data_IF_230854957055
#
_entry.id   IF_230854957055
#
_cell.length_a   1.000
_cell.length_b   1.000
_cell.length_c   1.000
_cell.angle_alpha   90.00
_cell.angle_beta   90.00
_cell.angle_gamma   90.00
#
_symmetry.space_group_name_H-M   'P 1'
#
loop_
_entity.id
_entity.type
_entity.pdbx_description
1 polymer ?
#
# COMPACT_ATOMS: atom_id res chain seq x y z
N UNK A 1 17.24 5.95 -3.37
CA UNK A 1 17.29 5.00 -1.82
C UNK A 1 16.43 3.93 -2.49
N UNK A 2 16.88 2.69 -1.44
CA UNK A 2 16.09 1.80 -1.60
C UNK A 2 15.42 0.84 -0.34
N UNK A 3 14.57 0.22 -0.68
CA UNK A 3 13.93 -0.64 0.78
C UNK A 3 14.55 -1.91 0.95
N UNK A 4 14.59 -2.21 2.42
CA UNK A 4 15.23 -3.58 2.23
C UNK A 4 14.37 -4.36 2.30
N UNK A 5 14.52 -5.35 2.23
CA UNK A 5 15.64 -5.94 1.32
C UNK A 5 15.41 -5.54 -0.09
N UNK A 6 16.45 -5.09 -0.49
CA UNK A 6 16.21 -4.25 -2.09
C UNK A 6 16.29 -5.41 -3.45
N UNK A 7 16.60 -6.80 -2.91
CA UNK A 7 16.30 -7.32 -4.30
C UNK A 7 14.64 -7.42 -4.46
N UNK A 8 13.72 -7.99 -2.97
CA UNK A 8 12.13 -8.22 -3.16
C UNK A 8 11.44 -6.77 -3.93
N UNK A 9 11.59 -5.92 -2.92
CA UNK A 9 11.45 -4.60 -3.11
C UNK A 9 11.54 -3.65 -3.76
N UNK A 10 9.97 -3.06 -4.66
CA UNK A 10 10.30 -2.97 -6.20
C UNK A 10 10.59 -1.18 -6.15
N UNK A 11 10.94 -0.56 -5.07
CA UNK A 11 10.99 0.76 -5.12
C UNK A 11 12.57 1.28 -5.15
N UNK A 12 12.73 2.30 -5.55
CA UNK A 12 13.81 3.36 -6.26
C UNK A 12 13.93 4.97 -5.82
N UNK A 13 13.58 5.33 -5.15
CA UNK A 13 13.76 6.79 -4.87
C UNK A 13 14.89 7.19 -5.01
N UNK A 14 14.50 8.27 -6.10
CA UNK A 14 15.69 9.04 -6.46
C UNK A 14 15.72 10.87 -6.60
N UNK A 15 16.46 11.14 -5.23
CA UNK A 15 16.58 11.87 -4.81
C UNK A 15 17.57 13.20 -5.35
N UNK A 16 17.20 14.05 -6.17
CA UNK A 16 18.16 15.14 -6.78
C UNK A 16 18.15 16.00 -5.42
N UNK A 17 19.50 16.55 -5.30
CA UNK A 17 19.77 17.95 -5.17
C UNK A 17 20.05 19.08 -5.83
N UNK A 18 19.79 20.18 -5.32
CA UNK A 18 20.08 21.36 -6.36
C UNK A 18 21.07 21.80 -7.42
N UNK A 19 22.17 20.88 -7.17
CA UNK A 19 23.21 20.77 -7.82
C UNK A 19 23.01 19.30 -8.74
N UNK A 20 22.24 18.30 -8.65
CA UNK A 20 22.62 17.40 -9.53
C UNK A 20 22.27 17.94 -10.83
N UNK A 21 22.78 17.34 -11.80
CA UNK A 21 23.19 17.42 -13.31
C UNK A 21 21.24 16.49 -13.85
N UNK A 22 20.64 16.99 -14.23
CA UNK A 22 19.31 16.89 -14.59
C UNK A 22 19.48 15.24 -15.72
N UNK A 23 20.67 15.51 -16.32
CA UNK A 23 20.99 14.32 -17.23
C UNK A 23 21.28 12.70 -16.32
N UNK A 24 21.97 13.19 -15.50
CA UNK A 24 22.13 11.81 -14.32
C UNK A 24 20.67 11.47 -13.73
N UNK A 25 19.98 13.01 -13.23
CA UNK A 25 18.57 11.97 -12.69
C UNK A 25 17.81 11.10 -13.98
N UNK A 26 17.99 11.85 -15.10
CA UNK A 26 17.01 11.00 -16.18
C UNK A 26 17.84 9.61 -16.51
N UNK A 27 18.92 9.77 -16.53
CA UNK A 27 19.89 8.29 -16.39
C UNK A 27 19.56 7.52 -15.39
N UNK A 28 19.24 8.03 -14.48
CA UNK A 28 19.43 6.82 -12.97
C UNK A 28 17.61 6.49 -13.02
N UNK A 29 16.57 7.29 -13.29
CA UNK A 29 15.50 6.80 -13.65
C UNK A 29 15.36 5.62 -14.76
N UNK A 30 16.26 5.61 -15.84
CA UNK A 30 15.48 4.56 -16.66
C UNK A 30 16.77 3.31 -16.50
N UNK A 31 17.83 4.00 -16.10
CA UNK A 31 18.79 2.48 -15.22
C UNK A 31 17.71 1.88 -14.50
N UNK A 32 17.34 2.75 -13.20
CA UNK A 32 16.38 1.76 -12.30
C UNK A 32 14.83 1.11 -12.75
N UNK A 33 14.14 1.82 -13.93
CA UNK A 33 13.20 1.18 -14.42
C UNK A 33 13.94 -0.18 -15.42
N UNK A 34 14.34 0.08 -16.64
CA UNK A 34 14.90 -0.83 -17.38
C UNK A 34 15.99 -1.90 -16.95
N UNK A 35 17.37 -1.43 -16.27
CA UNK A 35 18.25 -2.25 -16.14
C UNK A 35 17.54 -3.11 -14.84
N UNK A 36 17.38 -2.14 -13.66
CA UNK A 36 17.13 -2.89 -12.80
C UNK A 36 15.55 -3.27 -12.18
N UNK A 37 14.56 -3.62 -13.05
CA UNK A 37 13.55 -3.89 -12.82
C UNK A 37 12.99 -3.23 -11.49
N UNK A 38 13.21 -1.90 -11.32
CA UNK A 38 12.14 -1.00 -10.01
C UNK A 38 11.59 -0.37 -10.80
N UNK A 39 10.22 -0.18 -9.67
CA UNK A 39 9.99 1.21 -9.89
C UNK A 39 10.83 2.47 -9.88
N UNK A 40 11.15 3.00 -10.42
CA UNK A 40 11.55 4.72 -9.88
C UNK A 40 10.57 5.69 -9.49
N UNK A 41 10.93 6.50 -8.49
CA UNK A 41 10.17 7.64 -8.12
C UNK A 41 10.74 8.69 -7.99
N UNK A 42 10.72 9.76 -8.47
CA UNK A 42 11.49 11.13 -7.91
C UNK A 42 11.12 12.04 -6.99
N UNK A 43 11.51 11.76 -5.89
CA UNK A 43 11.54 12.45 -4.78
C UNK A 43 11.81 13.92 -4.24
N UNK A 44 11.08 14.55 -3.91
CA UNK A 44 12.15 15.76 -2.97
C UNK A 44 13.26 15.41 -1.89
N UNK A 45 14.37 16.37 -1.86
CA UNK A 45 15.14 15.86 -0.50
C UNK A 45 14.42 16.31 0.63
N UNK A 46 13.71 15.43 0.92
CA UNK A 46 12.83 16.40 2.50
C UNK A 46 13.04 14.98 3.20
N UNK A 47 12.89 14.88 4.97
CA UNK A 47 13.25 14.19 5.48
C UNK A 47 12.45 13.09 5.13
N UNK A 48 12.65 11.96 4.90
CA UNK A 48 11.92 10.63 5.03
C UNK A 48 11.63 10.00 3.64
N UNK A 49 11.67 11.17 2.42
CA UNK A 49 11.31 11.23 0.88
C UNK A 49 9.84 11.16 1.24
N UNK A 50 9.64 9.84 0.37
CA UNK A 50 7.92 9.85 0.14
C UNK A 50 7.70 8.28 1.59
N UNK A 51 8.53 7.19 0.68
CA UNK A 51 8.28 6.20 1.33
C UNK A 51 8.37 6.11 2.72
N UNK A 52 9.50 6.77 3.16
CA UNK A 52 9.29 6.71 5.06
C UNK A 52 8.57 7.47 5.71
N UNK A 53 8.27 8.74 4.71
CA UNK A 53 7.58 9.74 5.72
C UNK A 53 5.95 9.06 5.73
N UNK A 54 5.60 8.23 4.72
CA UNK A 54 3.80 8.25 4.57
C UNK A 54 3.98 6.82 5.49
N UNK A 55 4.67 5.79 4.88
CA UNK A 55 5.05 4.56 5.72
C UNK A 55 4.97 4.64 7.59
N UNK A 56 5.82 5.44 7.86
CA UNK A 56 5.98 5.47 9.29
C UNK A 56 4.65 6.50 10.31
N UNK A 57 3.90 7.24 9.34
CA UNK A 57 2.73 8.16 9.16
C UNK A 57 1.62 7.12 9.71
N UNK A 58 1.74 6.05 8.51
CA UNK A 58 0.43 4.95 8.28
C UNK A 58 0.72 4.02 9.83
N UNK A 59 1.81 3.24 9.86
CA UNK A 59 2.28 2.86 11.44
C UNK A 59 2.23 3.55 12.80
N UNK A 60 2.55 4.55 12.93
CA UNK A 60 2.34 5.19 13.74
C UNK A 60 0.37 5.66 14.49
N UNK A 61 -0.41 5.85 13.41
CA UNK A 61 -1.71 6.31 13.45
C UNK A 61 -2.76 4.59 13.86
N UNK A 62 -1.85 3.41 12.79
CA UNK A 62 -2.52 2.02 13.22
C UNK A 62 -2.16 1.81 14.94
N UNK A 63 -1.07 2.50 15.62
CA UNK A 63 -0.89 2.10 16.70
C UNK A 63 -1.55 2.77 17.78
N UNK A 64 -1.39 4.16 17.78
CA UNK A 64 -2.73 5.05 18.21
C UNK A 64 -4.31 4.17 17.87
N UNK A 65 -4.39 3.98 16.92
CA UNK A 65 -6.37 3.44 16.95
C UNK A 65 -6.56 2.18 17.63
N UNK A 66 -4.81 1.23 17.49
CA UNK A 66 -5.53 -0.21 18.49
C UNK A 66 -5.49 0.31 19.90
N UNK A 67 -4.71 1.72 20.23
CA UNK A 67 -5.20 1.30 22.19
C UNK A 67 -6.51 2.31 21.71
N UNK A 68 -7.00 3.10 21.30
CA UNK A 68 -8.25 4.20 20.98
C UNK A 68 -9.42 3.15 21.32
N UNK A 69 -9.54 2.28 20.54
CA UNK A 69 -10.07 1.27 20.10
C UNK A 69 -10.37 -0.58 20.97
N UNK A 70 -9.01 -0.56 21.55
CA UNK A 70 -8.35 -2.01 22.65
C UNK A 70 -8.62 -2.45 22.01
N UNK A 71 -8.06 -2.49 20.84
CA UNK A 71 -7.74 -3.73 19.90
C UNK A 71 -6.35 -4.39 20.06
N UNK A 72 -6.73 -5.90 20.43
CA UNK A 72 -5.18 -6.87 20.52
C UNK A 72 -4.42 -6.48 19.05
N UNK A 73 -2.99 -6.70 19.13
CA UNK A 73 -2.27 -6.37 18.29
C UNK A 73 -2.36 -7.31 17.07
N UNK A 74 -3.11 -8.98 17.56
CA UNK A 74 -3.14 -9.65 16.08
C UNK A 74 -4.90 -9.39 15.80
N UNK A 75 -5.13 -8.63 16.00
CA UNK A 75 -6.44 -8.49 15.49
C UNK A 75 -6.37 -7.10 14.54
N UNK A 76 -5.62 -6.31 14.89
CA UNK A 76 -4.92 -5.53 14.13
C UNK A 76 -4.10 -5.69 12.93
N UNK A 77 -3.24 -6.88 13.09
CA UNK A 77 -2.52 -6.91 11.69
C UNK A 77 -3.68 -8.35 10.93
N UNK A 78 -4.45 -8.44 11.37
CA UNK A 78 -5.51 -9.12 10.42
C UNK A 78 -6.21 -8.05 10.03
N UNK A 79 -6.55 -7.04 10.19
CA UNK A 79 -7.28 -5.67 9.84
C UNK A 79 -6.41 -5.05 9.01
N UNK A 80 -5.16 -4.64 8.76
CA UNK A 80 -4.40 -4.17 8.28
C UNK A 80 -3.21 -4.95 7.24
N UNK A 81 -3.89 -6.06 6.94
CA UNK A 81 -3.70 -6.99 6.13
C UNK A 81 -4.28 -6.98 4.90
N UNK A 82 -4.07 -8.14 3.89
CA UNK A 82 -4.71 -8.42 2.73
C UNK A 82 -6.14 -7.93 2.57
N UNK A 83 -7.20 -8.03 3.75
CA UNK A 83 -8.28 -7.47 3.19
C UNK A 83 -8.41 -5.88 2.59
N UNK A 84 -7.55 -4.91 3.16
CA UNK A 84 -7.72 -4.06 2.39
C UNK A 84 -5.89 -3.61 1.35
N UNK A 85 -5.76 -4.52 0.87
CA UNK A 85 -4.78 -4.67 -0.17
C UNK A 85 -3.66 -4.49 0.79
N UNK A 86 -3.20 -5.02 1.70
CA UNK A 86 -1.60 -4.95 2.42
C UNK A 86 -1.30 -6.12 2.52
N UNK A 87 0.55 -6.02 2.50
CA UNK A 87 0.32 -7.32 2.89
C UNK A 87 0.24 -8.17 4.13
N UNK A 88 0.22 -9.71 3.72
CA UNK A 88 -0.79 -10.38 5.28
C UNK A 88 0.60 -10.22 7.07
N UNK A 89 1.67 -9.43 6.66
CA UNK A 89 2.38 -9.05 7.65
C UNK A 89 1.72 -8.38 8.85
N UNK A 90 0.69 -7.24 7.96
CA UNK A 90 0.05 -6.77 9.01
C UNK A 90 0.76 -5.60 9.64
N UNK A 91 0.54 -4.73 10.67
CA UNK A 91 1.60 -3.53 11.49
C UNK A 91 2.34 -4.16 12.23
N UNK A 92 1.87 -4.70 12.98
CA UNK A 92 3.10 -5.25 14.17
C UNK A 92 3.97 -6.34 13.80
N UNK A 93 3.46 -7.38 13.44
CA UNK A 93 4.86 -8.26 12.89
C UNK A 93 5.40 -7.69 11.87
N UNK A 94 4.89 -6.51 11.03
CA UNK A 94 5.53 -5.68 9.74
C UNK A 94 6.87 -5.23 10.61
N UNK A 95 6.47 -4.11 11.93
CA UNK A 95 7.12 -3.62 12.84
C UNK A 95 8.47 -4.63 13.55
N UNK A 96 8.04 -5.67 13.55
CA UNK A 96 8.91 -7.18 14.20
C UNK A 96 9.99 -7.49 12.82
N UNK A 97 9.65 -7.24 11.36
CA UNK A 97 10.36 -8.02 10.24
C UNK A 97 11.27 -6.62 10.11
N UNK A 98 10.97 -5.21 10.60
CA UNK A 98 11.83 -4.31 9.90
C UNK A 98 12.96 -4.51 11.32
N UNK A 99 12.55 -4.49 12.51
CA UNK A 99 12.93 -4.36 13.81
C UNK A 99 12.84 -2.88 14.26
N UNK A 100 11.72 -2.89 15.48
CA UNK A 100 11.75 -1.42 16.07
C UNK A 100 12.86 -0.71 16.37
N UNK A 101 14.28 -1.16 16.52
CA UNK A 101 15.33 -0.12 16.61
C UNK A 101 15.45 0.56 15.42
N UNK A 102 15.21 0.43 14.46
CA UNK A 102 15.12 0.72 13.15
C UNK A 102 14.16 1.80 12.75
N UNK A 103 12.61 1.51 13.51
CA UNK A 103 11.69 2.35 13.22
C UNK A 103 11.26 3.24 14.01
N UNK A 104 12.05 3.05 15.43
CA UNK A 104 12.52 4.22 16.45
C UNK A 104 13.36 5.06 15.44
N UNK A 105 14.60 4.26 15.20
CA UNK A 105 15.43 5.52 15.14
C UNK A 105 14.89 6.50 13.57
N UNK A 106 14.33 5.77 12.67
CA UNK A 106 13.80 6.88 11.66
C UNK A 106 12.01 7.47 12.34
N UNK A 107 11.51 7.02 13.21
CA UNK A 107 10.72 7.58 13.72
C UNK A 107 11.27 9.42 14.43
N UNK A 108 12.28 9.19 15.34
CA UNK A 108 13.26 10.26 15.47
C UNK A 108 13.66 11.09 14.52
N UNK A 109 14.26 10.37 14.22
CA UNK A 109 14.62 11.11 12.60
C UNK A 109 13.59 12.14 12.27
N UNK A 110 12.60 11.36 11.51
CA UNK A 110 11.11 12.41 11.48
C UNK A 110 11.44 12.94 12.24
N UNK A 111 11.01 12.90 13.36
CA UNK A 111 10.50 14.29 14.45
C UNK A 111 11.00 15.28 14.94
N UNK A 112 12.29 14.33 14.40
CA UNK A 112 13.16 16.00 14.79
C UNK A 112 13.19 16.59 13.56
N UNK A 113 13.47 16.21 12.11
CA UNK A 113 14.12 16.60 10.98
C UNK A 113 12.17 17.78 10.43
N UNK A 114 11.42 17.26 10.52
CA UNK A 114 9.99 17.40 10.02
C UNK A 114 9.64 18.46 10.62
N UNK A 115 9.31 19.58 9.64
CA UNK A 115 8.70 20.84 10.59
C UNK A 115 7.87 21.61 9.50
N UNK A 116 6.59 22.27 10.08
CA UNK A 116 5.43 22.73 9.88
C UNK A 116 4.70 21.01 9.30
N UNK A 117 4.63 20.31 9.67
CA UNK A 117 3.98 19.59 9.65
C UNK A 117 2.69 19.11 10.90
N UNK A 118 1.84 19.22 10.30
CA UNK A 118 0.29 18.55 11.16
C UNK A 118 0.63 17.36 11.92
N UNK A 119 0.86 16.62 11.17
CA UNK A 119 0.95 15.04 12.04
C UNK A 119 2.02 14.87 13.20
N UNK A 120 3.42 15.46 12.63
CA UNK A 120 4.44 14.93 13.14
C UNK A 120 4.56 16.18 14.26
N UNK A 121 4.07 17.05 14.05
CA UNK A 121 4.45 18.35 14.87
C UNK A 121 3.34 17.97 16.26
N UNK A 122 1.93 17.35 15.71
CA UNK A 122 0.98 16.80 16.87
C UNK A 122 1.58 15.93 17.40
N UNK A 123 2.17 15.15 17.10
CA UNK A 123 2.69 13.36 17.54
C UNK A 123 3.94 14.19 18.91
N UNK A 124 4.56 15.01 18.79
CA UNK A 124 5.59 15.93 19.66
C UNK A 124 4.36 15.91 20.76
N UNK A 125 3.86 16.16 20.88
CA UNK A 125 3.05 16.72 21.92
C UNK A 125 2.12 15.43 22.61
N UNK A 126 2.37 14.61 21.85
CA UNK A 126 1.48 13.21 22.26
C UNK A 126 2.08 12.15 23.42
N UNK A 127 1.59 11.74 24.49
CA UNK A 127 2.24 10.72 25.58
C UNK A 127 2.98 10.06 24.13
N UNK A 128 4.19 9.25 24.86
CA UNK A 128 5.06 8.30 24.43
C UNK A 128 4.19 7.07 24.97
N UNK A 129 4.50 6.09 23.48
CA UNK A 129 3.74 4.78 23.42
C UNK A 129 4.55 3.70 24.43
N UNK A 130 3.84 3.14 25.62
CA UNK A 130 4.01 2.47 26.75
C UNK A 130 4.74 1.32 26.46
N UNK A 131 4.25 0.34 25.06
CA UNK A 131 4.33 -0.45 24.88
C UNK A 131 5.78 -1.17 23.91
N UNK A 132 5.81 0.45 22.94
CA UNK A 132 6.90 0.48 22.18
C UNK A 132 7.99 1.03 22.85
N UNK A 133 7.78 1.86 24.11
CA UNK A 133 9.14 2.04 24.70
C UNK A 133 9.57 1.02 25.48
N UNK A 134 8.81 -0.26 26.49
CA UNK A 134 8.87 -1.02 26.74
C UNK A 134 9.96 -2.10 26.06
N UNK A 135 9.36 -1.98 25.17
CA UNK A 135 10.11 -2.94 23.94
C UNK A 135 11.68 -2.04 23.29
N UNK A 136 11.67 -1.41 22.94
CA UNK A 136 13.27 -0.95 22.90
C UNK A 136 13.81 -0.92 24.23
N UNK A 137 13.30 -0.47 25.65
CA UNK A 137 14.18 -0.28 26.70
C UNK A 137 14.83 -1.70 27.12
N UNK A 138 13.74 -2.99 26.56
CA UNK A 138 14.33 -3.88 27.16
C UNK A 138 15.21 -5.00 25.71
N UNK A 139 15.60 -4.09 24.45
CA UNK A 139 15.94 -4.64 23.48
C UNK A 139 15.03 -5.35 22.51
N UNK A 140 13.90 -5.63 22.83
CA UNK A 140 13.17 -6.41 22.26
C UNK A 140 12.46 -6.04 20.74
N UNK A 141 14.03 -6.34 19.99
CA UNK A 141 13.54 -5.26 18.83
C UNK A 141 13.12 -6.47 17.50
N UNK A 142 12.44 -7.30 17.89
CA UNK A 142 11.33 -7.96 17.17
C UNK A 142 12.04 -9.11 16.72
N UNK A 143 12.53 -9.69 14.90
CA UNK A 143 12.48 -10.97 14.53
C UNK A 143 14.39 -11.10 14.88
N UNK A 144 15.03 -9.83 14.76
CA UNK A 144 16.28 -10.09 14.90
C UNK A 144 16.81 -10.46 16.46
N UNK A 145 16.35 -10.16 17.74
CA UNK A 145 16.42 -10.04 18.63
C UNK A 145 15.79 -11.69 19.12
N UNK A 146 14.68 -11.64 18.39
CA UNK A 146 14.22 -13.38 18.88
C UNK A 146 12.29 -12.86 19.60
N UNK A 147 12.14 -11.48 19.84
CA UNK A 147 11.30 -11.51 20.65
C UNK A 147 10.81 -9.70 20.05
N UNK A 148 9.37 -9.32 20.45
CA UNK A 148 9.32 -7.78 19.77
C UNK A 148 7.93 -7.63 19.71
N UNK A 149 7.07 -7.13 19.53
CA UNK A 149 5.32 -7.71 19.83
C UNK A 149 5.27 -8.92 19.88
N UNK A 150 5.86 -9.82 19.01
CA UNK A 150 5.31 -11.35 19.35
C UNK A 150 6.73 -11.90 19.28
N UNK A 151 6.63 -13.02 19.86
CA UNK A 151 7.84 -14.25 21.14
C UNK A 151 7.85 -15.45 20.17
N UNK A 152 8.47 -15.87 19.38
CA UNK A 152 8.52 -17.11 19.04
C UNK A 152 9.37 -17.96 20.05
N UNK A 153 8.25 -19.00 20.93
CA UNK A 153 8.74 -19.91 21.78
C UNK A 153 9.70 -20.91 21.28
N UNK A 154 9.97 -21.84 22.52
CA UNK A 154 10.74 -22.94 22.12
C UNK A 154 9.58 -24.25 22.58
N UNK A 155 8.64 -23.76 22.84
CA UNK A 155 7.38 -24.56 22.74
C UNK A 155 6.96 -24.83 21.54
N UNK A 156 6.53 -26.30 21.07
CA UNK A 156 5.20 -26.64 20.32
C UNK A 156 4.13 -26.75 20.24
N UNK A 157 3.01 -26.56 19.28
CA UNK A 157 1.95 -26.95 19.55
C UNK A 157 1.42 -28.87 19.34
N UNK A 158 0.23 -28.78 18.82
CA UNK A 158 -0.06 -30.89 18.50
C UNK A 158 0.56 -30.78 17.27
N UNK A 159 0.84 -29.95 16.59
CA UNK A 159 0.81 -30.01 14.90
C UNK A 159 2.49 -29.55 14.77
N UNK A 160 3.41 -29.82 16.49
CA UNK A 160 4.87 -29.62 15.96
C UNK A 160 5.64 -28.02 15.52
N UNK A 161 4.53 -27.16 15.42
CA UNK A 161 4.74 -25.68 15.20
C UNK A 161 5.18 -25.05 16.69
N UNK A 162 5.80 -23.89 16.17
CA UNK A 162 6.60 -23.11 17.61
C UNK A 162 4.69 -22.52 17.86
N UNK A 163 4.80 -22.48 19.20
CA UNK A 163 4.16 -22.08 19.59
C UNK A 163 4.17 -20.47 20.08
N UNK A 164 3.29 -19.05 19.49
CA UNK A 164 3.95 -17.89 19.51
C UNK A 164 3.14 -16.85 20.60
N UNK A 165 3.40 -16.43 21.25
CA UNK A 165 2.95 -15.47 21.83
C UNK A 165 3.00 -14.01 21.56
N UNK A 166 2.19 -12.94 21.68
CA UNK A 166 1.67 -11.73 21.67
C UNK A 166 2.07 -10.92 22.84
N UNK A 167 2.32 -9.81 22.69
CA UNK A 167 2.42 -8.32 24.07
C UNK A 167 0.92 -8.12 24.02
N UNK A 168 0.49 -8.04 24.96
CA UNK A 168 -0.28 -7.23 25.63
C UNK A 168 -0.04 -5.90 25.44
N UNK A 169 -0.99 -4.73 25.54
CA UNK A 169 -0.32 -3.53 24.97
C UNK A 169 -0.39 -2.89 26.66
N UNK A 170 -1.55 -3.31 27.39
CA UNK A 170 -2.07 -2.68 28.53
C UNK A 170 -1.05 -3.08 29.62
N UNK A 171 -0.64 -4.15 29.60
CA UNK A 171 0.04 -4.76 30.65
C UNK A 171 1.40 -4.97 30.68
N UNK A 172 2.09 -5.16 29.23
CA UNK A 172 3.07 -5.39 28.60
C UNK A 172 3.63 -6.65 29.37
N UNK A 173 2.25 -7.31 28.72
CA UNK A 173 3.09 -9.33 29.73
C UNK A 173 2.87 -9.73 28.27
N UNK A 174 3.58 -11.21 27.87
CA UNK A 174 3.39 -12.15 26.74
C UNK A 174 2.39 -13.19 27.31
N UNK A 175 1.45 -13.25 26.14
CA UNK A 175 0.34 -13.86 26.44
C UNK A 175 0.31 -15.09 25.24
N UNK A 176 0.14 -16.35 25.01
CA UNK A 176 -0.52 -17.34 24.05
C UNK A 176 -1.21 -15.99 22.84
N UNK A 177 -0.97 -15.99 21.69
CA UNK A 177 -1.17 -15.53 20.55
C UNK A 177 -2.65 -16.25 19.95
N UNK A 178 -3.59 -15.44 20.01
CA UNK A 178 -4.78 -16.22 19.76
C UNK A 178 -5.40 -15.71 18.06
N UNK A 179 -6.28 -16.42 18.00
CA UNK A 179 -6.73 -16.53 16.12
C UNK A 179 -7.74 -15.02 16.17
N UNK A 180 -7.71 -14.08 15.63
CA UNK A 180 -8.77 -13.12 15.78
C UNK A 180 -10.10 -13.51 15.16
N UNK A 181 -11.02 -13.51 15.90
CA UNK A 181 -12.31 -13.33 15.00
C UNK A 181 -12.91 -12.10 15.02
N UNK A 182 -13.01 -11.48 14.02
CA UNK A 182 -13.53 -10.29 14.16
C UNK A 182 -15.26 -10.39 12.46
N UNK A 183 -16.13 -10.45 13.20
CA UNK A 183 -17.39 -10.76 12.24
C UNK A 183 -16.94 -9.78 10.71
N UNK A 184 -16.91 -8.06 11.23
CA UNK A 184 -16.30 -7.46 9.83
C UNK A 184 -16.10 -7.85 8.99
N UNK A 185 -14.49 -7.93 9.64
CA UNK A 185 -13.59 -8.86 8.31
C UNK A 185 -13.57 -9.93 7.77
N UNK A 186 -14.39 -10.93 8.24
CA UNK A 186 -14.77 -11.91 7.63
C UNK A 186 -16.14 -11.73 6.75
N UNK A 187 -16.66 -10.67 6.65
CA UNK A 187 -17.82 -10.70 5.60
C UNK A 187 -16.98 -9.68 4.78
N UNK A 188 -16.31 -8.82 4.90
CA UNK A 188 -15.66 -7.70 3.96
C UNK A 188 -14.43 -8.93 3.51
N UNK A 189 -14.16 -10.09 3.86
CA UNK A 189 -13.18 -11.28 2.52
C UNK A 189 -14.42 -12.00 1.85
N UNK A 190 -15.63 -11.45 2.07
CA UNK A 190 -16.27 -12.14 1.24
C UNK A 190 -16.94 -11.41 -0.21
N UNK A 191 -16.78 -9.77 0.12
CA UNK A 191 -17.04 -9.13 -0.81
C UNK A 191 -15.61 -9.32 -2.07
N UNK A 192 -15.66 -9.49 -2.99
CA UNK A 192 -14.93 -10.14 -4.18
C UNK A 192 -14.43 -8.11 -4.72
N UNK A 193 -15.05 -7.45 -4.63
CA UNK A 193 -14.71 -6.24 -5.52
C UNK A 193 -14.50 -5.51 -4.46
N UNK A 194 -13.11 -4.60 -4.55
CA UNK A 194 -11.99 -4.23 -3.48
C UNK A 194 -12.77 -2.98 -3.18
N UNK A 195 -13.63 -1.91 -4.36
CA UNK A 195 -14.39 -0.52 -4.43
C UNK A 195 -15.12 -0.97 -2.83
N UNK A 196 -16.26 -2.03 -3.00
CA UNK A 196 -17.28 -2.46 -2.38
C UNK A 196 -16.76 -2.79 -1.01
N UNK A 197 -15.95 -3.48 -0.90
CA UNK A 197 -15.36 -4.11 0.45
C UNK A 197 -14.67 -2.47 1.40
N UNK A 198 -13.98 -2.11 0.35
CA UNK A 198 -13.19 -0.47 1.27
C UNK A 198 -14.93 -0.31 1.77
N UNK A 199 -15.38 0.41 0.79
CA UNK A 199 -17.00 1.36 1.24
C UNK A 199 -17.80 0.72 2.93
N UNK A 200 -18.02 -0.88 2.42
CA UNK A 200 -18.68 -1.55 4.01
C UNK A 200 -17.55 -1.47 4.63
N UNK A 201 -16.12 -1.79 4.83
CA UNK A 201 -15.48 -1.67 5.90
C UNK A 201 -15.45 0.45 6.40
N UNK A 202 -16.07 1.33 5.86
CA UNK A 202 -15.83 2.53 6.16
C UNK A 202 -17.28 3.14 6.56
N UNK A 203 -18.07 2.46 6.13
CA UNK A 203 -19.55 2.96 6.48
C UNK A 203 -20.41 2.25 7.83
N UNK A 204 -19.98 1.36 8.49
CA UNK A 204 -20.69 1.26 9.34
C UNK A 204 -19.62 1.85 10.86
N UNK A 205 -20.63 0.98 12.20
CA UNK A 205 -20.25 1.90 13.21
C UNK A 205 -19.60 1.11 14.08
N UNK A 206 -19.58 -0.34 14.07
CA UNK A 206 -18.57 -0.78 14.73
C UNK A 206 -16.79 0.07 15.31
N UNK A 207 -16.06 -0.72 15.75
CA UNK A 207 -14.94 -0.26 16.36
C UNK A 207 -14.26 -0.10 15.59
N UNK A 208 -14.11 -1.63 14.40
CA UNK A 208 -13.67 -1.94 13.16
C UNK A 208 -13.93 -1.27 12.59
N UNK A 209 -15.10 -0.39 12.14
CA UNK A 209 -15.34 0.06 10.58
C UNK A 209 -14.72 1.54 11.10
N UNK A 210 -14.83 2.28 12.61
CA UNK A 210 -14.61 3.26 13.14
C UNK A 210 -12.77 3.64 12.80
N UNK A 211 -12.10 2.28 13.11
CA UNK A 211 -10.52 2.28 13.07
C UNK A 211 -10.47 2.29 11.85
N UNK A 212 -11.21 1.48 10.53
CA UNK A 212 -10.96 1.59 9.02
C UNK A 212 -10.89 3.44 8.45
N UNK A 213 -11.97 4.39 9.28
CA UNK A 213 -12.60 5.37 8.89
C UNK A 213 -11.49 5.98 9.10
N UNK A 214 -10.97 6.05 10.66
CA UNK A 214 -10.43 7.22 11.02
C UNK A 214 -8.59 7.04 10.61
N UNK A 215 -8.31 5.40 9.98
CA UNK A 215 -6.82 4.97 9.53
C UNK A 215 -7.11 5.66 7.83
N UNK A 216 -7.97 5.54 7.23
CA UNK A 216 -7.89 5.89 6.19
C UNK A 216 -7.96 7.40 6.09
N UNK A 217 -8.82 8.24 6.74
CA UNK A 217 -8.88 9.52 6.51
C UNK A 217 -7.90 10.20 7.02
N UNK A 218 -7.00 9.77 7.75
CA UNK A 218 -5.71 10.24 8.16
C UNK A 218 -4.58 10.25 6.95
N UNK A 219 -4.51 8.78 6.41
CA UNK A 219 -3.79 8.62 5.23
C UNK A 219 -3.82 9.19 4.23
N UNK A 220 -4.90 9.52 3.47
CA UNK A 220 -5.85 10.20 2.61
C UNK A 220 -5.06 11.80 2.70
N UNK A 221 -5.75 12.34 3.91
CA UNK A 221 -5.42 13.63 4.11
C UNK A 221 -4.13 13.90 4.11
N UNK A 222 -3.05 13.20 4.94
CA UNK A 222 -1.95 13.45 5.15
C UNK A 222 -0.89 13.15 3.43
N UNK A 223 -1.19 11.70 2.71
CA UNK A 223 -0.86 11.93 1.67
C UNK A 223 -1.16 13.14 0.52
N UNK A 224 -2.09 14.01 0.83
CA UNK A 224 -2.47 14.90 -0.13
C UNK A 224 -2.40 16.22 0.33
N UNK A 225 -2.05 16.56 1.71
CA UNK A 225 -1.25 17.42 1.95
C UNK A 225 0.32 17.88 2.30
N UNK A 226 0.79 16.44 2.08
CA UNK A 226 1.90 16.10 1.67
C UNK A 226 2.87 16.67 0.12
N UNK A 227 1.94 17.44 -0.74
CA UNK A 227 1.96 17.62 -1.99
C UNK A 227 1.86 19.38 -1.93
N UNK A 228 3.03 19.59 -2.28
CA UNK A 228 4.31 19.39 -3.24
C UNK A 228 5.35 19.45 -2.57
N UNK A 229 5.22 19.36 -0.86
CA UNK A 229 6.47 19.15 -0.12
C UNK A 229 7.66 17.98 -0.50
N UNK A 230 6.92 16.66 -0.46
CA UNK A 230 8.10 15.44 -0.59
C UNK A 230 7.65 14.80 -2.34
N UNK A 231 6.71 15.36 -2.92
CA UNK A 231 6.90 15.29 -4.62
C UNK A 231 5.77 16.35 -4.98
N UNK A 232 6.06 16.07 -6.91
CA UNK A 232 5.43 17.17 -7.38
C UNK A 232 4.02 16.20 -7.63
N UNK A 233 3.76 15.25 -7.90
CA UNK A 233 2.52 14.57 -7.80
C UNK A 233 2.50 13.86 -7.46
N UNK A 234 0.98 13.17 -7.30
CA UNK A 234 0.56 12.47 -6.02
C UNK A 234 0.28 11.11 -6.78
N UNK A 235 0.72 10.62 -8.22
CA UNK A 235 1.05 9.46 -8.52
C UNK A 235 2.57 8.88 -8.04
N UNK A 236 3.02 9.52 -7.35
CA UNK A 236 5.11 9.69 -7.20
C UNK A 236 4.33 8.74 -5.63
N UNK A 237 3.58 9.27 -5.05
CA UNK A 237 3.20 9.26 -3.52
C UNK A 237 3.05 7.28 -3.31
N UNK A 238 1.65 6.71 -4.55
CA UNK A 238 1.16 6.19 -4.81
C UNK A 238 1.55 4.87 -5.42
N UNK A 239 3.19 5.17 -6.11
CA UNK A 239 4.19 4.13 -6.87
C UNK A 239 5.00 3.90 -5.82
N UNK A 240 5.10 5.24 -4.93
CA UNK A 240 6.57 4.71 -3.49
C UNK A 240 5.71 3.77 -2.63
N UNK A 241 4.63 4.25 -2.20
CA UNK A 241 3.91 3.03 -1.32
C UNK A 241 3.56 1.40 -1.67
N UNK A 242 3.02 1.33 -3.17
CA UNK A 242 2.60 0.33 -3.49
C UNK A 242 4.15 -0.46 -3.75
N UNK A 243 5.05 0.11 -4.11
CA UNK A 243 6.53 -0.83 -4.45
C UNK A 243 7.45 -0.96 -3.27
N UNK A 244 7.34 -0.27 -1.93
CA UNK A 244 7.70 0.08 -1.05
C UNK A 244 7.77 -0.84 0.07
N UNK A 245 6.67 -0.98 -0.12
CA UNK A 245 5.55 -1.62 1.18
C UNK A 245 4.98 -2.65 0.74
N UNK A 246 5.30 -3.06 -0.81
CA UNK A 246 4.08 -4.03 -1.50
C UNK A 246 2.11 -3.74 -1.42
N UNK A 247 2.08 -2.67 -0.57
CA UNK A 247 0.69 -2.43 -0.99
C UNK A 247 0.24 -2.71 -2.48
N UNK A 248 -1.26 -3.16 -2.71
CA UNK A 248 -1.92 -3.11 -4.44
C UNK A 248 -2.84 -1.67 -4.58
N UNK A 249 -2.68 -1.09 -3.66
CA UNK A 249 -3.08 0.56 -3.89
C UNK A 249 -2.72 1.29 -3.33
N UNK A 250 -2.10 2.52 -4.09
CA UNK A 250 -1.65 3.68 -3.62
C UNK A 250 -2.34 4.30 -2.55
N UNK A 251 -2.31 5.71 -1.68
CA UNK A 251 -3.19 6.32 -1.05
C UNK A 251 -4.07 7.05 -2.26
N UNK A 252 -4.15 7.10 -3.21
CA UNK A 252 -4.95 8.44 -3.98
C UNK A 252 -5.61 6.75 -5.16
N UNK A 253 -5.26 5.85 -5.01
CA UNK A 253 -5.57 5.28 -5.78
C UNK A 253 -6.84 3.97 -4.40
N UNK A 254 -6.54 4.03 -3.57
CA UNK A 254 -7.68 3.67 -2.40
C UNK A 254 -8.53 4.65 -2.08
N UNK A 255 -8.26 6.09 -2.85
CA UNK A 255 -9.37 7.37 -2.72
C UNK A 255 -9.98 7.30 -3.49
N UNK A 256 -9.71 6.84 -4.62
CA UNK A 256 -10.23 7.04 -6.31
C UNK A 256 -11.48 5.55 -5.44
N UNK A 257 -11.01 4.07 -5.22
CA UNK A 257 -11.95 3.11 -4.87
C UNK A 257 -13.21 3.53 -3.89
N UNK A 258 -12.77 4.27 -2.79
CA UNK A 258 -14.09 4.77 -1.90
C UNK A 258 -14.71 6.13 -2.89
N UNK A 259 -14.00 6.90 -3.66
CA UNK A 259 -14.93 8.35 -4.20
C UNK A 259 -14.60 9.52 -3.95
N UNK A 260 -14.18 10.24 -5.03
CA UNK A 260 -13.37 11.28 -4.30
C UNK A 260 -14.73 12.42 -3.57
N UNK A 261 -15.39 12.33 -3.27
CA UNK A 261 -16.72 12.96 -2.68
C UNK A 261 -16.56 12.57 -1.40
N UNK A 262 -16.78 10.91 -1.53
CA UNK A 262 -16.95 10.11 -0.50
C UNK A 262 -15.80 10.08 0.47
N UNK A 263 -14.46 10.64 0.09
CA UNK A 263 -13.21 10.32 0.78
C UNK A 263 -13.17 11.92 1.50
N UNK A 264 -13.49 12.99 0.97
CA UNK A 264 -13.62 14.44 1.21
C UNK A 264 -14.23 14.71 2.42
N UNK A 265 -15.70 13.58 2.44
CA UNK A 265 -16.81 13.54 3.40
C UNK A 265 -16.02 12.82 5.08
N UNK A 266 -15.52 11.49 4.50
CA UNK A 266 -14.86 11.20 5.62
C UNK A 266 -13.84 11.34 6.16
N UNK A 267 -12.92 12.86 5.39
CA UNK A 267 -11.35 13.39 5.93
C UNK A 267 -12.37 13.85 6.60
N UNK A 268 -12.93 15.01 6.37
CA UNK A 268 -13.67 16.16 7.37
C UNK A 268 -14.60 15.30 8.69
N UNK A 269 -15.41 14.31 8.60
CA UNK A 269 -16.07 13.99 9.66
C UNK A 269 -15.07 13.20 10.57
N UNK A 270 -13.95 12.94 10.30
CA UNK A 270 -12.74 12.48 11.45
C UNK A 270 -11.83 13.90 11.83
N UNK A 271 -12.28 15.04 11.18
CA UNK A 271 -11.67 16.24 11.65
C UNK A 271 -10.17 16.57 10.81
N UNK A 272 -9.89 15.76 10.22
CA UNK A 272 -8.76 15.37 9.10
C UNK A 272 -9.03 17.01 7.87
N UNK A 273 -7.92 17.33 7.35
CA UNK A 273 -8.05 18.67 6.37
C UNK A 273 -8.19 18.27 5.43
N UNK A 274 -8.46 19.01 4.63
CA UNK A 274 -8.55 18.47 2.76
C UNK A 274 -7.88 19.71 2.09
N UNK A 275 -6.76 19.60 1.38
CA UNK A 275 -6.31 20.72 0.91
C UNK A 275 -7.07 20.90 -0.16
N UNK A 276 -7.04 22.47 -0.21
CA UNK A 276 -7.66 22.98 -2.00
C UNK A 276 -7.21 22.04 -2.92
N UNK A 277 -6.57 21.81 -3.55
CA UNK A 277 -6.13 21.27 -4.98
C UNK A 277 -7.14 20.04 -4.89
N UNK A 278 -7.38 19.22 -3.96
CA UNK A 278 -8.74 18.44 -4.07
C UNK A 278 -9.85 18.90 -4.18
N UNK A 279 -10.43 19.69 -3.01
CA UNK A 279 -11.59 20.67 -3.51
C UNK A 279 -11.80 21.09 -4.83
N UNK A 280 -10.76 21.78 -5.25
CA UNK A 280 -10.36 22.55 -6.75
C UNK A 280 -10.69 21.45 -7.90
N UNK A 281 -10.23 19.96 -7.37
CA UNK A 281 -10.21 18.91 -8.60
C UNK A 281 -11.40 18.21 -8.36
N UNK A 282 -12.25 18.32 -7.11
CA UNK A 282 -13.83 18.14 -7.89
C UNK A 282 -14.50 19.03 -8.15
N UNK A 283 -14.44 20.37 -7.82
CA UNK A 283 -15.07 21.10 -8.28
C UNK A 283 -15.05 21.52 -10.03
N UNK A 284 -13.98 20.86 -10.43
CA UNK A 284 -13.86 20.88 -11.76
C UNK A 284 -14.42 19.86 -12.54
N UNK A 285 -15.03 19.13 -11.88
CA UNK A 285 -15.78 17.58 -12.56
C UNK A 285 -14.36 16.41 -12.80
N UNK A 286 -13.80 16.36 -12.12
CA UNK A 286 -12.80 15.13 -12.14
C UNK A 286 -13.38 14.34 -10.70
N UNK A 287 -13.67 13.13 -11.82
CA UNK A 287 -14.37 11.61 -11.00
C UNK A 287 -13.63 10.98 -10.58
N UNK A 288 -12.15 10.88 -11.02
CA UNK A 288 -11.56 10.12 -10.19
C UNK A 288 -9.98 10.51 -10.44
N UNK A 289 -9.02 10.16 -9.75
CA UNK A 289 -7.35 10.38 -9.55
C UNK A 289 -6.79 10.01 -10.97
N UNK A 290 -7.34 8.97 -11.30
CA UNK A 290 -6.97 7.87 -12.25
C UNK A 290 -7.90 7.28 -13.37
N UNK A 291 -7.44 7.34 -14.35
CA UNK A 291 -8.24 6.65 -15.77
C UNK A 291 -7.73 5.55 -16.19
N UNK A 292 -8.02 4.94 -17.33
CA UNK A 292 -7.22 3.98 -17.97
C UNK A 292 -7.95 4.00 -19.19
N UNK A 293 -7.03 4.53 -20.39
CA UNK A 293 -8.01 4.96 -21.76
C UNK A 293 -6.60 5.02 -22.18
N UNK A 294 -7.22 3.76 -23.61
CA UNK A 294 -5.90 3.36 -24.61
C UNK A 294 -4.87 2.40 -24.44
N UNK A 295 -5.64 1.51 -23.56
CA UNK A 295 -4.22 0.98 -22.44
C UNK A 295 -3.18 1.44 -21.72
N UNK A 296 -3.36 2.71 -21.17
CA UNK A 296 -2.65 3.40 -20.25
C UNK A 296 -3.53 3.83 -19.29
N UNK A 297 -2.73 3.43 -18.08
CA UNK A 297 -2.62 4.88 -17.22
C UNK A 297 -2.43 6.25 -17.06
N UNK A 298 -3.65 7.01 -16.72
CA UNK A 298 -3.52 8.73 -16.66
C UNK A 298 -4.39 8.80 -15.09
N UNK A 299 -3.17 10.26 -14.84
CA UNK A 299 -3.26 10.91 -13.73
C UNK A 299 -4.07 12.18 -14.15
N UNK A 300 -5.04 12.38 -13.40
CA UNK A 300 -5.43 14.30 -13.21
C UNK A 300 -4.53 15.35 -13.03
N UNK A 301 -4.03 15.92 -14.38
CA UNK A 301 -3.00 17.10 -13.95
C UNK A 301 -3.72 18.34 -13.34
N UNK A 302 -3.53 18.38 -12.58
CA UNK A 302 -4.39 19.93 -11.31
C UNK A 302 -3.92 21.21 -12.28
N UNK A 303 -3.13 21.19 -12.56
CA UNK A 303 -2.41 22.14 -13.51
C UNK A 303 -3.34 22.81 -14.76
N UNK A 304 -3.23 21.64 -15.75
CA UNK A 304 -3.64 21.31 -17.08
C UNK A 304 -5.35 21.39 -17.12
N UNK A 305 -5.83 20.60 -16.31
CA UNK A 305 -7.28 20.25 -15.22
C UNK A 305 -7.46 18.94 -16.70
N UNK A 306 -6.68 18.22 -17.25
CA UNK A 306 -6.78 17.06 -17.71
C UNK A 306 -6.21 15.94 -17.27
N UNK A 307 -6.42 14.54 -17.88
CA UNK A 307 -5.89 13.39 -17.68
C UNK A 307 -4.85 13.02 -18.86
N UNK A 308 -3.74 12.91 -17.95
CA UNK A 308 -2.39 12.68 -18.63
C UNK A 308 -1.77 11.50 -18.63
N UNK A 309 -0.66 11.13 -19.25
CA UNK A 309 -0.18 9.61 -19.30
C UNK A 309 0.67 9.71 -17.61
N UNK A 310 0.54 8.71 -16.41
CA UNK A 310 1.47 8.65 -16.10
C UNK A 310 3.02 7.83 -16.53
N UNK A 311 3.81 9.08 -16.14
CA UNK A 311 5.05 9.00 -16.48
C UNK A 311 5.95 7.60 -16.84
N UNK A 312 5.36 6.84 -15.40
CA UNK A 312 6.56 5.85 -15.00
C UNK A 312 5.87 4.78 -15.63
N UNK A 313 4.12 4.44 -16.23
CA UNK A 313 3.87 3.80 -17.17
C UNK A 313 4.04 3.52 -18.50
N UNK A 314 5.20 4.12 -19.01
CA UNK A 314 4.83 4.46 -20.43
C UNK A 314 5.82 3.47 -20.86
N UNK A 315 6.50 2.72 -20.06
CA UNK A 315 7.22 0.94 -20.64
C UNK A 315 6.44 -0.07 -20.13
N UNK A 316 5.43 -0.29 -19.40
CA UNK A 316 4.65 -1.19 -18.73
C UNK A 316 3.32 -1.23 -19.42
N UNK A 317 2.83 -2.66 -19.59
CA UNK A 317 1.54 -3.12 -19.99
C UNK A 317 1.32 -3.18 -18.36
N UNK A 318 -0.13 -2.41 -18.41
CA UNK A 318 -1.04 -2.15 -17.15
C UNK A 318 -2.12 -2.92 -17.95
N UNK A 319 -2.40 -4.52 -16.93
CA UNK A 319 -3.66 -5.13 -17.17
C UNK A 319 -4.81 -4.62 -16.71
N UNK A 320 -4.72 -3.95 -16.15
CA UNK A 320 -6.44 -3.01 -15.72
C UNK A 320 -6.27 -2.00 -16.13
N UNK A 321 -5.39 -1.86 -17.47
CA UNK A 321 -6.26 -0.73 -18.41
C UNK A 321 -6.78 -1.86 -19.84
N UNK A 322 -6.73 -2.99 -20.16
CA UNK A 322 -7.08 -3.63 -21.09
C UNK A 322 -8.21 -4.74 -20.47
N UNK A 323 -8.55 -4.83 -19.57
CA UNK A 323 -9.75 -5.77 -18.84
C UNK A 323 -11.05 -5.32 -19.04
N UNK A 324 -11.29 -4.08 -19.52
CA UNK A 324 -12.86 -3.67 -19.49
C UNK A 324 -13.51 -3.71 -21.15
N UNK A 325 -12.09 -3.74 -22.39
CA UNK A 325 -12.66 -3.76 -23.57
C UNK A 325 -12.02 -4.67 -24.33
N UNK A 326 -10.83 -5.48 -23.44
CA UNK A 326 -9.86 -6.41 -24.00
C UNK A 326 -9.76 -7.95 -23.79
N UNK A 327 -10.62 -8.09 -23.56
CA UNK A 327 -10.78 -9.68 -22.81
C UNK A 327 -11.20 -10.47 -23.45
N UNK A 328 -10.26 -11.43 -23.98
CA UNK A 328 -10.69 -12.33 -25.08
C UNK A 328 -11.59 -13.75 -24.79
N UNK A 329 -10.77 -14.08 -23.49
CA UNK A 329 -11.24 -15.41 -22.76
C UNK A 329 -11.08 -15.17 -21.45
N UNK A 330 -12.23 -16.19 -20.45
CA UNK A 330 -12.10 -15.86 -18.96
C UNK A 330 -12.98 -17.14 -18.12
N UNK A 331 -11.77 -17.89 -17.50
CA UNK A 331 -12.59 -18.58 -16.51
C UNK A 331 -12.15 -18.39 -15.01
N UNK A 332 -12.66 -19.34 -14.07
CA UNK A 332 -11.92 -19.15 -12.89
C UNK A 332 -10.83 -18.81 -12.40
N UNK A 333 -10.07 -19.00 -12.77
CA UNK A 333 -8.66 -19.48 -13.19
C UNK A 333 -7.85 -18.24 -13.55
N UNK A 334 -7.77 -17.89 -14.98
CA UNK A 334 -7.41 -16.91 -15.91
C UNK A 334 -8.08 -15.90 -16.94
N UNK A 335 -7.43 -15.50 -17.07
CA UNK A 335 -7.89 -13.91 -18.19
C UNK A 335 -6.89 -14.29 -19.14
N UNK A 336 -7.36 -13.93 -20.47
CA UNK A 336 -6.72 -13.96 -21.72
C UNK A 336 -6.96 -11.89 -22.20
N UNK A 337 -6.16 -11.60 -22.52
CA UNK A 337 -6.27 -10.45 -23.17
C UNK A 337 -5.84 -9.91 -24.43
N UNK A 338 -6.41 -9.21 -25.15
CA UNK A 338 -5.45 -8.53 -26.14
C UNK A 338 -4.79 -7.50 -25.80
N UNK A 339 -3.52 -7.21 -25.79
CA UNK A 339 -2.70 -5.92 -25.59
C UNK A 339 -2.31 -5.30 -26.35
N UNK A 340 -2.78 -5.50 -27.46
CA UNK A 340 -1.87 -4.86 -28.84
C UNK A 340 -0.83 -5.50 -29.49
N UNK A 341 -0.86 -4.90 -30.54
CA UNK A 341 0.17 -5.49 -31.43
C UNK A 341 0.03 -6.93 -31.93
N UNK A 342 -0.79 -7.45 -32.23
CA UNK A 342 -1.07 -8.95 -32.29
C UNK A 342 -1.39 -9.69 -31.22
N UNK A 343 -1.13 -9.43 -30.33
CA UNK A 343 -0.11 -10.76 -29.09
C UNK A 343 -1.16 -10.15 -28.23
N UNK A 344 -1.41 -11.80 -27.22
CA UNK A 344 -1.98 -12.27 -26.18
C UNK A 344 -1.54 -12.09 -24.77
N UNK A 345 -1.92 -11.84 -23.76
CA UNK A 345 -1.37 -12.14 -22.61
C UNK A 345 -2.63 -12.89 -21.61
N UNK A 346 -2.03 -13.89 -21.11
CA UNK A 346 -2.50 -14.71 -20.24
C UNK A 346 -2.33 -14.13 -18.89
N UNK A 347 -3.21 -13.62 -18.43
CA UNK A 347 -3.29 -13.05 -16.51
C UNK A 347 -3.52 -14.38 -15.93
N UNK A 348 -2.69 -14.63 -14.97
CA UNK A 348 -3.36 -15.78 -13.99
C UNK A 348 -3.60 -15.47 -12.87
N UNK A 349 -5.00 -16.09 -12.26
CA UNK A 349 -6.00 -15.26 -11.19
C UNK A 349 -5.57 -15.98 -9.89
N UNK A 350 -4.93 -17.33 -9.97
CA UNK A 350 -5.12 -18.17 -8.79
C UNK A 350 -4.17 -17.78 -7.91
N UNK A 351 -4.00 -17.72 -6.71
CA UNK A 351 -3.07 -17.88 -5.23
C UNK A 351 -1.90 -18.04 -5.76
N UNK A 352 -0.99 -17.47 -5.70
CA UNK A 352 0.43 -17.67 -5.85
C UNK A 352 0.84 -18.42 -7.01
N UNK A 353 -0.04 -17.74 -7.86
CA UNK A 353 0.15 -18.31 -9.37
C UNK A 353 0.35 -20.04 -10.12
N UNK A 354 -0.40 -20.46 -8.81
CA UNK A 354 -0.32 -21.87 -9.15
C UNK A 354 -0.91 -22.22 -10.59
N UNK A 355 -0.50 -23.42 -10.87
CA UNK A 355 -0.83 -23.92 -12.58
C UNK A 355 -1.94 -24.82 -11.91
N UNK A 356 -2.91 -24.81 -11.99
CA UNK A 356 -4.48 -25.34 -11.79
C UNK A 356 -4.67 -26.01 -13.71
N UNK A 357 -6.36 -26.60 -13.26
CA UNK A 357 -6.51 -27.31 -14.65
C UNK A 357 -7.36 -26.24 -15.04
N UNK A 358 -7.92 -25.42 -14.90
CA UNK A 358 -8.20 -23.88 -15.52
C UNK A 358 -7.17 -23.04 -16.36
N UNK A 359 -5.94 -22.49 -15.35
CA UNK A 359 -4.91 -22.19 -16.12
C UNK A 359 -4.79 -23.06 -16.99
N UNK A 360 -4.44 -24.47 -17.20
CA UNK A 360 -4.28 -25.32 -18.36
C UNK A 360 -5.02 -25.68 -19.41
N UNK A 361 -6.31 -25.30 -19.19
CA UNK A 361 -7.27 -25.16 -20.31
C UNK A 361 -7.19 -24.04 -20.78
N UNK A 362 -7.30 -22.83 -19.91
CA UNK A 362 -7.21 -21.52 -20.39
C UNK A 362 -5.82 -21.15 -21.40
N UNK A 363 -4.91 -21.79 -21.05
CA UNK A 363 -3.76 -21.73 -22.26
C UNK A 363 -3.90 -22.56 -23.35
N UNK A 364 -4.58 -23.22 -23.44
CA UNK A 364 -5.11 -24.76 -24.67
C UNK A 364 -5.74 -23.74 -25.36
N UNK A 365 -6.83 -23.06 -24.50
CA UNK A 365 -7.82 -22.59 -25.48
C UNK A 365 -7.42 -21.30 -26.06
N UNK A 366 -6.37 -20.34 -25.53
CA UNK A 366 -5.47 -19.43 -26.12
C UNK A 366 -4.76 -19.43 -27.25
N UNK A 367 -3.94 -21.04 -27.57
CA UNK A 367 -3.35 -21.37 -28.23
C UNK A 367 -4.36 -21.37 -29.52
N UNK A 368 -4.95 -22.73 -29.44
CA UNK A 368 -6.44 -22.42 -30.48
C UNK A 368 -7.00 -21.52 -30.99
N UNK A 369 -7.29 -20.14 -30.03
CA UNK A 369 -7.87 -18.91 -30.67
C UNK A 369 -6.85 -18.21 -31.59
N UNK A 370 -5.23 -18.10 -31.15
CA UNK A 370 -4.42 -18.28 -31.59
C UNK A 370 -3.70 -18.23 -33.23
N UNK A 371 -3.97 -19.66 -33.35
CA UNK A 371 -3.89 -20.27 -34.35
C UNK A 371 -4.99 -19.71 -35.68
N UNK A 372 -6.01 -20.14 -34.98
CA UNK A 372 -7.49 -19.73 -35.44
C UNK A 372 -7.21 -18.35 -36.54
N UNK A 373 -7.27 -17.43 -35.17
CA UNK A 373 -7.28 -15.60 -35.67
C UNK A 373 -5.96 -15.21 -36.03
N UNK A 374 -4.99 -15.74 -35.93
CA UNK A 374 -3.63 -15.22 -36.62
C UNK A 374 -3.18 -14.63 -36.09
N UNK A 375 -3.04 -15.07 -34.51
CA UNK A 375 -1.91 -13.72 -33.50
C UNK A 375 -0.81 -14.04 -34.01
N UNK A 376 -0.13 -12.84 -33.81
CA UNK A 376 1.49 -13.24 -33.76
C UNK A 376 2.24 -13.53 -32.69
N UNK A 377 1.78 -13.74 -31.08
CA UNK A 377 2.13 -14.33 -30.14
C UNK A 377 1.21 -14.20 -29.10
N UNK A 378 1.91 -14.86 -27.64
CA UNK A 378 0.99 -15.05 -26.38
C UNK A 378 2.51 -14.79 -25.46
N UNK A 379 1.91 -13.65 -24.25
CA UNK A 379 2.60 -13.70 -23.21
C UNK A 379 1.86 -14.27 -21.83
N UNK A 380 2.71 -14.96 -21.14
CA UNK A 380 2.38 -15.27 -19.88
C UNK A 380 2.73 -14.60 -18.61
#
# INVERSE_FOLDING_TARGET
>A
HFFNPPRYLRLFEVIPQTKTDPKLVSFLMEFGDVILGKQTVLCKDTPGFIGNRIGVMCGIKSSQLTEKYNFKIEEVDLMTGSVIGLPNSGTFRLQDLVGLDTSDNVTNFLLNNVNDDTFYSNLKDQPENKSFKFLIENKFFGNKSGKGYYEKTKEKDENGRSVINALDLETNEYRKSIKPNLPEIKEAKSIELFDRRLKFLVEGDSNVNKFYKEYFSCILSYSAMSIPEIADDYYQIDDAIRTGYAWSYGPFEIWDNLGIETGIEMIKSCGEEVPNWITDMSASGAESFYKFEDGKKKFYDVNSKKYINVPSSQNHYILDAFRENKQILRNPECTVHDIGDGVMCIEFQTKGNSIGEGIAKGINEAIDIAERDGWNGIVI
#
